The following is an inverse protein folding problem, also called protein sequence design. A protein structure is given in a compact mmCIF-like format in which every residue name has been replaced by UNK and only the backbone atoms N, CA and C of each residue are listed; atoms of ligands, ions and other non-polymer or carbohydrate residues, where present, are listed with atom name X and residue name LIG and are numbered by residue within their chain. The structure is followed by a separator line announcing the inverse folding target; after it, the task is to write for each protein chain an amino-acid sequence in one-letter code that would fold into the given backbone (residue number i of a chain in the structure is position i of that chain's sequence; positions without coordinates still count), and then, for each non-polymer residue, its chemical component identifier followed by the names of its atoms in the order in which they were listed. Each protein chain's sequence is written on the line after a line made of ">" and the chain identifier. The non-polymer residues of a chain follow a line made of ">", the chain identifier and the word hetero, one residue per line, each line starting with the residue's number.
data_IF_191526529045
#
_entry.id   IF_191526529045
#
_cell.length_a   1.000
_cell.length_b   1.000
_cell.length_c   1.000
_cell.angle_alpha   90.00
_cell.angle_beta   90.00
_cell.angle_gamma   90.00
#
_symmetry.space_group_name_H-M   'P 1'
#
loop_
_entity.id
_entity.type
_entity.pdbx_description
1 polymer ?
#
# COMPACT_ATOMS: atom_id res chain seq x y z
N UNK A 1 0.91 -16.56 8.91
CA UNK A 1 1.18 -17.28 7.44
C UNK A 1 2.75 -17.69 7.30
N UNK A 2 2.69 -18.98 7.10
CA UNK A 2 4.18 -19.92 6.96
C UNK A 2 3.93 -20.25 5.34
N UNK A 3 5.39 -18.94 4.80
CA UNK A 3 5.54 -18.74 3.11
C UNK A 3 6.71 -18.63 3.18
N UNK A 4 7.33 -19.04 2.08
CA UNK A 4 9.03 -19.19 2.20
C UNK A 4 9.32 -17.26 1.86
N UNK A 5 10.57 -16.84 2.17
CA UNK A 5 10.46 -15.41 1.66
C UNK A 5 10.57 -15.36 0.34
N UNK A 6 10.77 -16.33 -0.48
CA UNK A 6 11.01 -16.23 -1.90
C UNK A 6 9.29 -16.32 -2.88
N UNK A 7 8.12 -16.52 -1.52
CA UNK A 7 7.81 -17.28 -2.27
C UNK A 7 6.68 -15.54 -2.41
N UNK A 8 5.50 -15.78 -3.09
CA UNK A 8 5.05 -14.83 -3.42
C UNK A 8 3.46 -14.84 -2.58
N UNK A 9 2.92 -13.66 -2.04
CA UNK A 9 2.33 -13.44 -1.07
C UNK A 9 0.95 -12.78 -2.09
N UNK A 10 -0.14 -13.39 -2.22
CA UNK A 10 -1.17 -13.50 -3.36
C UNK A 10 -2.80 -12.92 -2.17
N UNK A 11 -3.01 -11.69 -2.10
CA UNK A 11 -4.03 -11.42 -1.73
C UNK A 11 -5.61 -10.96 -2.32
N UNK A 12 -6.56 -11.15 -2.28
CA UNK A 12 -7.60 -10.57 -2.99
C UNK A 12 -9.17 -10.50 -1.97
N UNK A 13 -9.74 -9.77 -2.13
CA UNK A 13 -11.32 -9.92 -1.59
C UNK A 13 -11.94 -10.56 -2.58
N UNK A 14 -12.92 -11.00 -1.68
CA UNK A 14 -14.18 -12.07 -2.37
C UNK A 14 -15.40 -10.56 -1.94
N UNK A 15 -16.55 -10.70 -3.02
CA UNK A 15 -17.46 -10.93 -2.52
C UNK A 15 -18.75 -11.80 -2.34
N UNK A 16 -19.41 -11.82 -1.29
CA UNK A 16 -21.02 -13.25 -2.10
C UNK A 16 -21.98 -12.97 -3.05
N UNK A 17 -21.88 -13.76 -4.02
CA UNK A 17 -22.78 -13.26 -4.51
C UNK A 17 -24.36 -14.14 -4.40
N UNK A 18 -24.72 -14.33 -3.13
CA UNK A 18 -25.76 -13.89 -2.28
C UNK A 18 -26.56 -12.25 -1.90
N UNK A 19 -25.26 -11.97 -1.43
CA UNK A 19 -25.74 -10.55 -0.57
C UNK A 19 -24.83 -9.53 -2.58
N UNK A 20 -24.36 -9.39 -2.68
CA UNK A 20 -24.02 -8.50 -4.00
C UNK A 20 -23.26 -9.17 -4.75
N UNK A 21 -23.45 -8.14 -5.72
CA UNK A 21 -22.66 -8.87 -7.89
C UNK A 21 -21.75 -8.06 -7.67
N UNK A 22 -21.16 -7.36 -6.86
CA UNK A 22 -20.08 -6.42 -7.41
C UNK A 22 -18.87 -6.33 -6.03
N UNK A 23 -17.76 -5.93 -5.90
CA UNK A 23 -16.61 -5.42 -5.38
C UNK A 23 -16.77 -4.04 -4.57
N UNK A 24 -17.40 -3.13 -5.83
CA UNK A 24 -18.10 -1.90 -5.32
C UNK A 24 -17.62 -1.62 -3.89
N UNK A 25 -17.07 -0.87 -3.11
CA UNK A 25 -17.09 -0.15 -1.72
C UNK A 25 -17.96 0.61 -1.91
N UNK A 26 -19.16 0.45 -1.30
CA UNK A 26 -20.12 1.79 -0.84
C UNK A 26 -20.43 1.14 0.95
N UNK A 27 -19.30 2.07 1.45
CA UNK A 27 -19.77 2.11 3.16
C UNK A 27 -20.78 1.99 4.01
N UNK A 28 -22.05 2.36 3.46
CA UNK A 28 -23.51 1.64 4.71
C UNK A 28 -23.84 -0.16 4.11
N UNK A 29 -24.84 0.12 4.59
CA UNK A 29 -25.27 -1.12 5.52
C UNK A 29 -26.70 -1.13 4.61
N UNK A 30 -27.09 -2.40 4.67
CA UNK A 30 -27.90 -3.22 3.91
C UNK A 30 -28.73 -3.80 4.92
N UNK A 31 -30.10 -4.47 4.97
CA UNK A 31 -30.91 -5.28 6.22
C UNK A 31 -30.85 -6.65 5.07
N UNK A 32 -30.65 -7.24 5.22
CA UNK A 32 -30.14 -8.59 4.07
C UNK A 32 -30.95 -9.85 4.81
N UNK A 33 -31.18 -10.90 4.29
CA UNK A 33 -31.64 -12.45 5.04
C UNK A 33 -30.32 -13.17 4.72
N UNK A 34 -30.01 -13.96 5.60
CA UNK A 34 -28.86 -15.15 5.39
C UNK A 34 -29.74 -16.34 4.67
N UNK A 35 -29.01 -17.53 4.30
CA UNK A 35 -29.48 -19.04 3.61
C UNK A 35 -30.06 -19.47 4.86
N UNK A 36 -30.61 -19.01 6.01
CA UNK A 36 -31.11 -19.63 6.88
C UNK A 36 -32.58 -18.42 7.11
N UNK A 37 -33.02 -17.71 6.53
CA UNK A 37 -33.70 -16.69 6.48
C UNK A 37 -33.55 -15.98 8.05
N UNK A 38 -32.13 -15.84 8.33
CA UNK A 38 -32.18 -14.70 9.72
C UNK A 38 -32.30 -13.30 8.66
N UNK A 39 -32.77 -12.32 9.71
CA UNK A 39 -32.35 -11.12 9.18
C UNK A 39 -31.04 -10.63 9.80
N UNK A 40 -30.32 -10.18 8.73
CA UNK A 40 -29.22 -9.43 8.82
C UNK A 40 -28.94 -8.50 8.64
N UNK A 41 -27.71 -7.63 8.89
CA UNK A 41 -26.99 -6.49 8.53
C UNK A 41 -25.62 -6.41 7.82
N UNK A 42 -25.74 -6.39 6.49
CA UNK A 42 -24.80 -6.43 5.73
C UNK A 42 -23.65 -4.97 5.68
N UNK A 43 -22.58 -5.31 5.76
CA UNK A 43 -21.80 -3.83 5.40
C UNK A 43 -20.85 -4.38 4.50
N UNK A 44 -20.02 -3.60 3.64
CA UNK A 44 -18.59 -3.25 3.28
C UNK A 44 -17.53 -2.02 3.37
N UNK A 45 -17.60 -1.82 4.71
CA UNK A 45 -16.94 -0.79 5.73
C UNK A 45 -15.94 -1.91 6.06
N UNK A 46 -15.22 -2.39 5.25
CA UNK A 46 -14.00 -3.04 5.38
C UNK A 46 -13.07 -2.18 4.55
N UNK A 47 -11.60 -2.20 5.19
CA UNK A 47 -10.49 -1.80 5.13
C UNK A 47 -9.33 -2.34 5.18
N UNK A 48 -8.25 -2.63 3.85
CA UNK A 48 -6.76 -3.37 4.03
C UNK A 48 -6.43 -2.22 3.99
N UNK A 49 -5.27 -2.84 5.21
CA UNK A 49 -3.96 -1.24 5.78
C UNK A 49 -2.55 -2.38 5.36
N UNK A 50 -2.00 -2.27 4.63
CA UNK A 50 -0.71 -3.03 4.02
C UNK A 50 0.72 -2.17 5.31
N UNK A 51 1.38 -3.48 6.24
CA UNK A 51 2.24 -2.64 6.62
C UNK A 51 2.96 -3.05 6.96
N UNK A 52 4.57 -2.56 7.27
CA UNK A 52 5.91 -3.61 7.77
C UNK A 52 5.88 -3.94 9.31
N UNK A 53 6.50 -5.51 8.83
CA UNK A 53 6.75 -5.99 10.45
C UNK A 53 8.46 -6.72 10.49
N UNK A 54 8.69 -6.31 11.83
CA UNK A 54 10.09 -6.83 11.97
C UNK A 54 10.48 -8.60 12.35
N UNK A 55 8.65 -9.09 12.29
CA UNK A 55 9.17 -10.08 12.46
C UNK A 55 8.81 -11.27 11.25
N UNK A 56 9.63 -12.06 11.30
CA UNK A 56 9.97 -13.06 10.61
C UNK A 56 8.74 -13.64 9.40
N UNK A 57 7.68 -14.00 9.81
CA UNK A 57 6.62 -14.61 8.62
C UNK A 57 5.82 -13.16 8.85
N UNK A 58 5.30 -13.06 7.99
CA UNK A 58 4.05 -12.30 7.47
C UNK A 58 2.55 -12.76 8.46
N UNK A 59 1.90 -11.91 8.58
CA UNK A 59 0.60 -12.10 9.69
C UNK A 59 -0.18 -11.23 9.17
N UNK A 60 -1.92 -11.32 10.16
CA UNK A 60 -3.10 -10.56 9.56
C UNK A 60 -3.27 -10.38 11.14
N UNK A 61 -3.86 -9.11 11.02
CA UNK A 61 -4.47 -8.57 12.17
C UNK A 61 -5.78 -8.29 11.95
N UNK A 62 -7.27 -8.78 12.36
CA UNK A 62 -7.85 -7.79 11.81
C UNK A 62 -9.04 -6.92 13.47
N UNK A 63 -9.45 -6.06 13.10
CA UNK A 63 -9.84 -5.22 14.12
C UNK A 63 -11.34 -5.08 13.58
N UNK A 64 -12.16 -5.01 14.61
CA UNK A 64 -13.69 -5.19 14.56
C UNK A 64 -14.05 -3.61 15.53
N UNK A 65 -14.68 -2.84 15.00
CA UNK A 65 -14.90 -1.42 15.74
C UNK A 65 -16.30 -1.59 15.97
N UNK A 66 -16.73 -0.84 17.18
CA UNK A 66 -18.48 -0.30 16.66
C UNK A 66 -18.42 0.68 17.78
N UNK A 67 -19.62 1.42 17.82
CA UNK A 67 -19.47 2.86 18.37
C UNK A 67 -21.12 2.50 19.58
N UNK A 68 -20.65 2.85 20.67
CA UNK A 68 -21.32 3.07 21.80
C UNK A 68 -21.25 4.02 22.71
N UNK A 69 -22.38 3.97 23.87
CA UNK A 69 -22.21 5.22 24.93
C UNK A 69 -21.57 4.63 25.54
N UNK A 70 -20.88 3.48 26.04
CA UNK A 70 -19.59 3.21 26.78
C UNK A 70 -18.43 2.25 25.70
N UNK A 71 -17.25 2.00 26.17
CA UNK A 71 -16.50 1.34 25.92
C UNK A 71 -16.71 0.26 25.57
N UNK A 72 -17.28 -0.57 26.63
CA UNK A 72 -17.94 -1.48 27.02
C UNK A 72 -19.44 -2.18 26.05
N UNK A 73 -19.81 -0.98 26.00
CA UNK A 73 -21.01 -1.65 24.71
C UNK A 73 -20.38 -1.14 23.38
N UNK A 74 -19.47 -0.53 23.32
CA UNK A 74 -18.56 -0.12 21.76
C UNK A 74 -18.27 -1.87 21.21
N UNK A 75 -16.98 -2.37 22.49
CA UNK A 75 -17.05 -3.73 22.25
C UNK A 75 -17.54 -4.96 22.37
N UNK A 76 -18.94 -4.59 22.82
CA UNK A 76 -19.95 -6.46 23.34
C UNK A 76 -20.74 -5.84 21.85
N UNK A 77 -20.84 -4.87 20.43
CA UNK A 77 -21.08 -4.64 19.63
C UNK A 77 -20.46 -5.45 18.39
N UNK A 78 -19.19 -5.14 18.54
CA UNK A 78 -17.80 -5.02 17.51
C UNK A 78 -17.61 -6.75 17.66
N UNK A 79 -17.62 -7.10 18.88
CA UNK A 79 -17.88 -8.75 19.14
C UNK A 79 -18.86 -9.79 18.48
N UNK A 80 -19.93 -8.69 18.10
CA UNK A 80 -21.05 -9.40 17.18
C UNK A 80 -20.97 -9.47 15.46
N UNK A 81 -19.86 -9.28 15.09
CA UNK A 81 -19.56 -8.81 13.83
C UNK A 81 -18.76 -10.11 13.12
N UNK A 82 -19.53 -10.76 12.58
CA UNK A 82 -19.13 -11.42 11.87
C UNK A 82 -18.43 -11.44 10.55
N UNK A 83 -16.93 -11.38 10.45
CA UNK A 83 -16.32 -11.41 9.53
C UNK A 83 -15.14 -12.91 8.77
N UNK A 84 -14.77 -12.87 7.75
CA UNK A 84 -14.22 -13.81 7.40
C UNK A 84 -13.16 -13.80 6.72
N UNK A 85 -12.34 -14.76 6.97
CA UNK A 85 -10.77 -14.79 6.07
C UNK A 85 -10.35 -16.39 6.11
N UNK A 86 -9.79 -16.35 5.20
CA UNK A 86 -9.46 -17.88 4.14
C UNK A 86 -8.18 -17.86 4.27
N UNK A 87 -7.01 -18.25 4.40
CA UNK A 87 -5.63 -18.82 4.13
C UNK A 87 -5.48 -19.96 3.63
N UNK A 88 -4.94 -19.81 1.90
CA UNK A 88 -4.80 -21.14 1.38
C UNK A 88 -3.40 -21.20 0.97
N UNK A 89 -2.42 -21.28 1.67
CA UNK A 89 -0.41 -21.35 1.90
C UNK A 89 -0.27 -20.12 1.39
N UNK A 90 0.10 -19.50 0.50
CA UNK A 90 0.11 -18.57 0.61
C UNK A 90 -0.55 -17.67 -0.23
N UNK A 91 -1.92 -17.83 -0.34
CA UNK A 91 -3.23 -17.02 -0.88
C UNK A 91 -3.73 -16.43 0.34
N UNK A 92 -4.04 -15.46 0.40
CA UNK A 92 -5.25 -14.55 1.24
C UNK A 92 -6.53 -14.13 0.50
N UNK A 93 -7.69 -14.59 1.27
CA UNK A 93 -9.44 -14.38 0.56
C UNK A 93 -9.61 -13.73 1.45
N UNK A 94 -9.99 -12.34 1.38
CA UNK A 94 -10.58 -11.89 2.41
C UNK A 94 -12.34 -11.39 1.76
N UNK A 95 -12.93 -11.80 2.89
CA UNK A 95 -14.57 -10.99 2.31
C UNK A 95 -14.19 -9.47 2.08
N UNK A 96 -15.51 -9.10 1.62
CA UNK A 96 -15.30 -7.49 1.40
C UNK A 96 -16.29 -6.85 2.16
N UNK A 97 -17.25 -7.64 2.93
CA UNK A 97 -18.34 -7.61 3.53
C UNK A 97 -17.98 -8.11 4.30
N UNK A 98 -18.88 -7.55 6.11
CA UNK A 98 -19.16 -8.29 6.97
C UNK A 98 -20.85 -8.38 7.06
N UNK A 99 -20.99 -9.59 8.51
CA UNK A 99 -22.32 -9.55 8.76
C UNK A 99 -22.47 -9.19 10.23
N UNK A 100 -23.85 -8.61 10.88
CA UNK A 100 -24.52 -8.69 12.20
C UNK A 100 -25.75 -8.93 12.25
N UNK A 101 -26.44 -9.09 13.51
CA UNK A 101 -27.77 -9.57 14.06
C UNK A 101 -28.60 -8.34 13.85
N UNK A 102 -29.53 -8.36 13.13
CA UNK A 102 -30.11 -7.08 13.22
C UNK A 102 -30.59 -6.21 14.39
N UNK A 103 -30.81 -7.38 15.53
CA UNK A 103 -30.61 -6.86 16.70
C UNK A 103 -29.32 -6.14 17.86
N UNK A 104 -28.40 -5.91 17.04
CA UNK A 104 -27.22 -5.45 17.19
C UNK A 104 -27.36 -3.94 17.15
N UNK A 105 -28.06 -3.51 16.32
CA UNK A 105 -28.38 -2.08 15.31
C UNK A 105 -27.17 -1.75 15.10
N UNK A 106 -27.39 -1.04 13.43
CA UNK A 106 -26.10 -0.45 13.26
C UNK A 106 -25.41 0.98 13.60
N UNK A 107 -24.46 1.03 13.97
CA UNK A 107 -23.34 1.88 14.88
C UNK A 107 -22.13 1.96 14.65
N UNK A 108 -22.20 2.22 13.41
CA UNK A 108 -20.68 2.53 12.26
C UNK A 108 -19.68 1.03 13.21
N UNK A 109 -20.44 0.28 12.96
CA UNK A 109 -19.45 -0.86 12.54
C UNK A 109 -18.64 -0.92 11.66
N UNK A 110 -17.15 -1.21 11.67
CA UNK A 110 -16.29 -1.19 10.96
C UNK A 110 -15.38 -2.47 11.00
N UNK A 111 -14.39 -2.94 9.75
CA UNK A 111 -13.45 -4.16 10.17
C UNK A 111 -12.73 -3.61 9.36
N UNK A 112 -11.28 -3.43 10.52
CA UNK A 112 -9.66 -2.88 9.65
C UNK A 112 -9.09 -4.08 9.77
N UNK A 113 -8.01 -4.70 8.54
CA UNK A 113 -7.47 -5.72 8.15
C UNK A 113 -6.09 -5.33 8.19
N UNK A 114 -5.24 -5.18 8.78
CA UNK A 114 -3.69 -4.60 9.24
C UNK A 114 -2.93 -6.34 8.24
N UNK A 115 -2.43 -6.10 7.57
CA UNK A 115 -2.04 -7.13 6.44
C UNK A 115 -0.17 -6.62 7.13
N UNK A 116 0.62 -7.45 7.83
CA UNK A 116 1.69 -7.36 8.07
C UNK A 116 2.88 -7.58 7.26
N UNK A 117 3.94 -7.09 6.61
CA UNK A 117 4.61 -7.90 5.42
C UNK A 117 6.15 -7.70 6.53
N UNK A 118 6.91 -8.99 6.12
CA UNK A 118 8.61 -8.70 6.51
C UNK A 118 9.50 -8.36 5.43
N UNK A 119 10.30 -7.66 5.56
CA UNK A 119 11.54 -7.32 4.46
C UNK A 119 11.92 -8.69 3.41
N UNK A 120 11.53 -8.45 2.51
CA UNK A 120 12.13 -8.64 1.18
C UNK A 120 10.64 -10.10 0.81
N UNK A 121 9.61 -10.04 1.07
CA UNK A 121 8.70 -10.71 0.99
C UNK A 121 8.50 -9.97 -0.30
N UNK A 122 7.67 -10.99 -1.67
CA UNK A 122 6.89 -10.66 -2.30
C UNK A 122 5.27 -10.62 -2.15
N UNK A 123 4.85 -9.51 -2.76
CA UNK A 123 3.51 -9.31 -2.72
C UNK A 123 2.32 -9.03 -3.61
N UNK A 124 1.31 -9.93 -4.06
CA UNK A 124 0.90 -9.56 -5.08
C UNK A 124 -1.02 -9.25 -4.58
N UNK A 125 -1.27 -8.20 -4.71
CA UNK A 125 -2.23 -7.65 -4.55
C UNK A 125 -3.07 -7.92 -5.66
N UNK A 126 -4.35 -8.12 -5.63
CA UNK A 126 -5.23 -8.59 -6.86
C UNK A 126 -6.05 -7.20 -7.07
N UNK A 127 -6.99 -6.75 -7.89
CA UNK A 127 -7.76 -5.98 -8.70
C UNK A 127 -8.70 -5.44 -7.23
N UNK A 128 -9.02 -6.47 -6.83
CA UNK A 128 -9.88 -6.61 -5.89
C UNK A 128 -9.77 -5.70 -4.51
N UNK A 129 -8.26 -5.56 -4.38
CA UNK A 129 -8.04 -4.67 -3.45
C UNK A 129 -8.22 -2.80 -3.47
N UNK A 130 -8.22 -2.58 -5.04
CA UNK A 130 -8.67 -1.16 -5.27
C UNK A 130 -9.49 -0.18 -4.05
N UNK A 131 -10.64 -0.73 -3.84
CA UNK A 131 -11.88 -0.20 -3.26
C UNK A 131 -11.56 -0.32 -1.86
N UNK A 132 -10.51 -1.14 -1.68
CA UNK A 132 -10.47 -1.53 -0.18
C UNK A 132 -9.05 -1.38 0.69
N UNK A 133 -7.95 -0.73 -0.33
CA UNK A 133 -7.15 -0.10 0.42
C UNK A 133 -6.77 0.93 0.79
N UNK A 134 -6.48 0.92 1.72
CA UNK A 134 -6.64 2.17 2.83
C UNK A 134 -5.10 2.41 3.82
N UNK A 135 -3.82 1.89 2.93
CA UNK A 135 -2.71 1.50 3.01
C UNK A 135 -2.25 3.33 3.15
N UNK A 136 -1.52 3.83 3.72
CA UNK A 136 -0.19 4.66 3.70
C UNK A 136 0.25 4.64 2.31
N UNK A 137 0.41 5.32 1.78
CA UNK A 137 1.20 5.53 0.27
C UNK A 137 2.57 5.71 0.26
N UNK A 138 2.92 6.50 1.78
CA UNK A 138 4.25 6.40 1.83
C UNK A 138 5.23 4.99 1.81
N UNK A 139 4.21 3.88 2.48
CA UNK A 139 4.41 2.85 2.75
C UNK A 139 4.13 2.12 1.42
N UNK A 140 3.05 1.95 1.32
CA UNK A 140 2.64 1.09 -0.16
C UNK A 140 1.32 2.11 -1.05
N UNK A 141 2.09 2.41 -1.95
CA UNK A 141 1.41 3.19 -3.12
C UNK A 141 0.72 1.75 -4.10
N UNK A 142 -0.63 1.52 -3.81
CA UNK A 142 -1.33 0.68 -4.80
C UNK A 142 -1.40 0.84 -6.37
N UNK A 143 -0.63 0.92 -7.65
CA UNK A 143 -1.02 1.14 -8.65
C UNK A 143 -1.79 0.33 -9.38
N UNK A 144 -2.98 0.71 -9.61
CA UNK A 144 -4.13 0.25 -10.39
C UNK A 144 -4.34 0.09 -11.96
N UNK A 145 -3.45 1.07 -12.69
CA UNK A 145 -3.02 1.21 -14.10
C UNK A 145 -3.16 -0.46 -14.78
N UNK A 146 -2.43 -1.19 -13.77
CA UNK A 146 -2.32 -2.53 -14.69
C UNK A 146 -2.19 -3.60 -13.26
N UNK A 147 -1.07 -4.85 -13.88
CA UNK A 147 -1.23 -5.95 -13.00
C UNK A 147 -0.23 -5.97 -12.47
N UNK A 148 0.57 -5.27 -11.55
CA UNK A 148 1.79 -5.44 -10.85
C UNK A 148 2.11 -5.92 -9.32
N UNK A 149 3.46 -6.15 -9.21
CA UNK A 149 4.25 -7.21 -8.41
C UNK A 149 4.90 -6.53 -7.91
N UNK A 150 4.77 -6.70 -6.24
CA UNK A 150 5.79 -5.93 -5.15
C UNK A 150 6.45 -6.42 -4.36
N UNK A 151 7.57 -5.82 -3.42
CA UNK A 151 8.20 -6.00 -2.88
C UNK A 151 8.52 -5.17 -1.89
N UNK A 152 8.44 -5.91 -0.36
CA UNK A 152 9.42 -5.16 0.55
C UNK A 152 10.34 -4.91 0.53
N UNK A 153 10.70 -3.15 0.87
CA UNK A 153 12.28 -2.88 0.59
C UNK A 153 12.35 -1.60 1.27
N UNK A 154 13.28 -2.59 2.58
CA UNK A 154 13.17 -1.17 3.82
C UNK A 154 12.48 -0.41 4.40
N UNK A 155 11.76 0.62 3.77
CA UNK A 155 10.74 1.36 4.75
C UNK A 155 9.73 1.73 3.40
N UNK A 156 9.70 1.17 2.58
CA UNK A 156 8.49 1.05 1.91
C UNK A 156 8.38 -0.27 0.88
N UNK A 157 6.88 -0.09 -0.10
CA UNK A 157 6.91 -1.69 -0.50
C UNK A 157 7.20 -1.03 -2.48
N UNK A 158 7.90 -1.76 -2.66
CA UNK A 158 8.48 -1.31 -4.18
C UNK A 158 8.03 -2.03 -5.71
N UNK A 159 7.17 -1.53 -5.99
CA UNK A 159 6.67 -2.02 -7.45
C UNK A 159 7.45 -2.47 -8.55
N UNK A 160 7.56 -3.89 -8.72
CA UNK A 160 8.94 -4.61 -9.71
C UNK A 160 8.64 -4.55 -10.96
N UNK A 161 7.54 -3.88 -11.34
CA UNK A 161 7.29 -4.19 -12.81
C UNK A 161 6.21 -2.84 -13.45
N UNK A 162 5.92 -1.45 -12.66
CA UNK A 162 5.08 -0.62 -12.81
C UNK A 162 5.69 0.43 -14.31
N UNK A 163 5.26 0.99 -14.90
CA UNK A 163 5.82 1.88 -15.82
C UNK A 163 6.80 2.92 -15.53
N UNK A 164 7.56 3.23 -16.09
CA UNK A 164 8.21 4.71 -15.23
C UNK A 164 7.99 5.99 -15.31
N UNK A 165 6.32 5.90 -15.76
CA UNK A 165 5.46 7.19 -15.26
C UNK A 165 4.83 6.89 -13.94
N UNK A 166 5.01 5.78 -13.45
CA UNK A 166 3.88 5.82 -12.25
C UNK A 166 5.16 5.81 -11.29
N UNK A 167 5.88 6.57 -10.97
CA UNK A 167 6.63 6.96 -9.58
C UNK A 167 6.48 7.95 -8.74
N UNK A 168 5.82 8.38 -8.52
CA UNK A 168 4.91 9.99 -7.93
C UNK A 168 5.89 9.62 -6.19
N UNK A 169 5.76 8.41 -6.13
CA UNK A 169 6.06 7.72 -4.76
C UNK A 169 7.46 7.31 -4.27
N UNK A 170 7.92 7.29 -5.69
CA UNK A 170 9.66 6.93 -5.69
C UNK A 170 9.78 5.27 -5.28
N UNK A 171 8.56 4.45 -6.07
CA UNK A 171 8.25 3.52 -5.44
C UNK A 171 8.52 2.50 -6.90
N UNK A 172 8.52 3.07 -7.59
CA UNK A 172 8.71 2.04 -9.07
C UNK A 172 10.48 1.55 -9.02
N UNK A 173 11.04 -0.16 -8.97
CA UNK A 173 11.82 -0.70 -9.08
C UNK A 173 12.25 -0.77 -10.77
N UNK A 174 13.35 0.21 -11.31
CA UNK A 174 13.91 0.38 -12.58
C UNK A 174 15.34 -0.28 -12.25
N UNK A 175 14.90 -1.45 -12.87
CA UNK A 175 16.39 -2.39 -12.88
C UNK A 175 17.05 -1.57 -14.10
N UNK A 176 18.24 -1.12 -13.25
CA UNK A 176 19.44 -0.07 -14.30
C UNK A 176 20.13 -0.94 -15.07
N UNK A 177 19.75 -1.43 -15.31
CA UNK A 177 20.88 -3.27 -15.96
C UNK A 177 20.32 -2.99 -17.49
N UNK A 178 19.28 -1.98 -18.18
CA UNK A 178 19.41 -1.86 -19.77
C UNK A 178 18.97 -0.70 -20.58
N UNK A 179 20.42 -0.48 -20.69
CA UNK A 179 20.95 0.45 -21.94
C UNK A 179 19.69 1.50 -22.57
N UNK A 180 20.49 3.02 -22.53
CA UNK A 180 19.73 4.33 -22.92
C UNK A 180 18.61 3.97 -24.28
N UNK A 181 17.77 4.56 -23.45
CA UNK A 181 16.45 5.28 -24.08
C UNK A 181 16.89 6.66 -23.24
N UNK A 182 17.39 7.91 -24.27
CA UNK A 182 17.44 9.23 -24.40
C UNK A 182 15.84 9.28 -24.35
N UNK A 183 15.24 9.95 -23.72
CA UNK A 183 13.98 10.89 -23.61
C UNK A 183 14.20 12.08 -23.53
N UNK A 184 13.47 13.07 -23.89
CA UNK A 184 13.78 14.52 -24.16
C UNK A 184 12.39 14.85 -23.71
N UNK A 185 12.30 15.38 -22.53
CA UNK A 185 11.27 16.51 -22.00
C UNK A 185 11.05 15.93 -20.50
N UNK A 186 10.64 16.81 -19.23
CA UNK A 186 10.36 18.27 -19.25
C UNK A 186 11.21 18.73 -18.42
N UNK A 187 11.78 19.97 -18.23
CA UNK A 187 11.88 20.55 -17.30
C UNK A 187 11.03 21.13 -15.77
N UNK A 188 11.65 20.92 -14.89
CA UNK A 188 10.69 21.31 -13.55
C UNK A 188 11.94 21.75 -12.61
N UNK A 189 11.67 22.75 -12.26
CA UNK A 189 12.75 23.04 -10.97
C UNK A 189 12.76 22.93 -9.23
N UNK A 190 14.25 23.33 -8.96
CA UNK A 190 14.62 23.68 -7.62
C UNK A 190 15.18 22.25 -6.75
N UNK A 191 15.73 21.62 -6.46
CA UNK A 191 16.54 22.95 -5.53
C UNK A 191 18.14 22.14 -5.39
N UNK A 192 19.54 22.65 -6.32
CA UNK A 192 20.79 22.44 -5.52
C UNK A 192 21.10 21.86 -4.34
N UNK A 193 21.37 20.98 -3.81
CA UNK A 193 22.24 20.41 -2.77
C UNK A 193 23.50 21.02 -2.30
N UNK A 194 24.08 21.70 -1.33
CA UNK A 194 25.42 22.44 -1.52
C UNK A 194 26.13 21.06 -1.76
N UNK A 195 27.83 21.32 -2.82
CA UNK A 195 28.62 21.03 -2.75
C UNK A 195 30.18 21.36 -2.17
N UNK A 196 30.06 20.35 -1.26
CA UNK A 196 31.86 20.72 -0.31
C UNK A 196 33.01 20.11 -1.36
N UNK A 197 34.09 20.74 -1.62
CA UNK A 197 35.48 19.80 -2.16
C UNK A 197 36.15 20.14 -0.90
N UNK A 198 36.31 18.61 -0.86
CA UNK A 198 38.02 18.75 0.36
C UNK A 198 38.71 17.91 -0.31
N UNK A 199 40.10 19.00 -0.31
CA UNK A 199 41.22 17.87 -0.93
C UNK A 199 41.99 18.60 0.30
N UNK A 200 42.65 16.52 1.01
CA UNK A 200 43.71 16.87 2.24
C UNK A 200 42.81 17.58 3.94
N UNK A 201 41.57 16.98 3.74
CA UNK A 201 40.76 17.50 4.81
C UNK A 201 40.43 18.85 4.84
N UNK A 202 40.68 19.48 4.13
CA UNK A 202 40.16 21.25 4.36
C UNK A 202 39.24 21.49 3.33
N UNK A 203 38.38 21.94 3.57
CA UNK A 203 37.35 22.99 2.79
C UNK A 203 37.67 24.15 2.06
N UNK A 204 37.80 24.32 0.58
CA UNK A 204 38.70 25.18 -0.37
C UNK A 204 37.22 26.18 -1.10
N UNK A 205 36.01 26.25 -1.06
CA UNK A 205 34.95 27.44 -2.21
C UNK A 205 33.76 27.27 -0.98
N UNK A 206 33.82 28.34 -0.91
CA UNK A 206 33.05 29.28 -0.47
C UNK A 206 32.12 30.39 -1.37
N UNK A 207 31.48 30.00 -2.32
CA UNK A 207 30.93 30.64 -3.76
C UNK A 207 29.80 31.54 -3.74
N UNK A 208 29.64 32.79 -3.07
CA UNK A 208 27.87 33.01 -3.33
C UNK A 208 27.49 33.35 -5.10
N UNK A 209 26.29 33.13 -5.14
CA UNK A 209 25.46 32.80 -6.87
C UNK A 209 25.88 33.96 -7.67
N UNK A 210 26.42 33.18 -8.79
CA UNK A 210 26.74 34.03 -10.06
C UNK A 210 25.90 32.87 -11.02
N UNK A 211 24.76 33.28 -12.12
CA UNK A 211 24.56 32.50 -13.43
C UNK A 211 25.48 32.27 -14.19
N UNK A 212 26.24 31.46 -14.84
CA UNK A 212 27.18 30.94 -15.81
C UNK A 212 26.65 28.75 -16.71
N UNK A 213 26.82 29.02 -17.28
CA UNK A 213 26.69 27.55 -17.56
C UNK A 213 28.44 26.60 -17.72
N UNK A 214 28.09 26.15 -16.65
CA UNK A 214 29.54 25.03 -16.38
C UNK A 214 29.64 23.66 -17.37
N UNK A 215 31.00 23.52 -18.21
CA UNK A 215 31.24 22.49 -18.35
C UNK A 215 32.48 21.89 -18.28
N UNK A 216 32.03 20.66 -18.45
CA UNK A 216 33.33 19.64 -17.97
C UNK A 216 34.28 19.38 -19.37
N UNK A 217 35.73 19.61 -19.39
CA UNK A 217 36.29 18.54 -20.01
C UNK A 217 36.78 17.22 -20.18
N UNK A 218 37.32 16.73 -21.29
CA UNK A 218 37.72 14.95 -21.19
C UNK A 218 38.39 15.07 -20.03
N UNK A 219 38.83 15.64 -19.33
CA UNK A 219 40.50 15.22 -17.72
C UNK A 219 39.18 15.87 -16.76
N UNK A 220 37.56 15.60 -16.91
CA UNK A 220 37.34 16.39 -15.58
C UNK A 220 37.37 17.24 -15.14
N UNK A 221 37.68 18.47 -15.49
CA UNK A 221 38.11 19.80 -15.18
C UNK A 221 37.03 20.50 -15.58
N UNK A 222 36.29 21.17 -14.80
CA UNK A 222 35.21 22.44 -15.18
C UNK A 222 35.22 23.34 -15.01
N UNK A 223 35.28 24.11 -16.00
CA UNK A 223 35.16 25.23 -16.90
C UNK A 223 33.83 26.41 -16.79
N UNK A 224 34.21 27.36 -16.18
CA UNK A 224 32.93 28.21 -16.41
C UNK A 224 33.17 29.47 -17.21
N UNK A 225 32.38 29.20 -18.19
CA UNK A 225 31.91 30.11 -19.53
C UNK A 225 30.93 31.33 -19.02
N UNK A 226 31.28 32.54 -19.35
CA UNK A 226 30.19 33.58 -18.96
C UNK A 226 29.47 33.76 -20.32
#
# INVERSE_FOLDING_TARGET
>A
IKISPTDTLYVKFRYNDYYSKSLNQHRDFEFVQDSANNQRIYSTDVRLHVLRTDESNAYLQVEKTARGNSFTNAKKRAEKIDYKVQINGNQIILDNYFLTDVKNKFRGQEVDIYLYLPQGQLFKPDASIQDYDDSEDDFFNLHFSGNYNYKVEGSKIKCLNCPAGENEYGDADYNTDEDNTIDNDTIDNDTVKEVSIKINGKEVLNGKKTKGRLTTDKNGVIIKIN
#
